data_IF_516120082732
#
_entry.id   IF_516120082732
#
_cell.length_a   1.000
_cell.length_b   1.000
_cell.length_c   1.000
_cell.angle_alpha   90.00
_cell.angle_beta   90.00
_cell.angle_gamma   90.00
#
_symmetry.space_group_name_H-M   'P 1'
#
loop_
_entity.id
_entity.type
_entity.pdbx_description
1 polymer ?
#
# COMPACT_ATOMS: atom_id res chain seq x y z
N UNK A 1 -70.96 -12.32 20.76
CA UNK A 1 -70.96 -13.54 20.29
C UNK A 1 -69.72 -14.00 19.10
N UNK A 2 -68.95 -14.43 20.13
CA UNK A 2 -67.21 -14.59 19.64
C UNK A 2 -67.19 -15.14 18.22
N UNK A 3 -66.20 -14.61 17.93
CA UNK A 3 -65.40 -15.10 16.49
C UNK A 3 -64.34 -15.96 17.64
N UNK A 4 -64.24 -17.34 17.05
CA UNK A 4 -63.35 -18.29 17.52
C UNK A 4 -62.10 -17.72 16.62
N UNK A 5 -61.25 -17.40 17.29
CA UNK A 5 -59.64 -17.85 16.84
C UNK A 5 -58.98 -18.88 16.87
N UNK A 6 -58.78 -20.05 16.06
CA UNK A 6 -58.40 -20.86 16.75
C UNK A 6 -56.32 -20.51 16.63
N UNK A 7 -55.81 -20.62 17.97
CA UNK A 7 -54.22 -20.41 18.17
C UNK A 7 -53.54 -21.85 17.92
N UNK A 8 -52.24 -21.87 17.76
CA UNK A 8 -51.63 -23.08 17.79
C UNK A 8 -51.22 -23.09 19.30
N UNK A 9 -51.49 -24.37 20.12
CA UNK A 9 -51.07 -24.71 21.33
C UNK A 9 -49.55 -24.38 22.14
N UNK A 10 -48.76 -24.75 21.20
CA UNK A 10 -47.40 -24.57 21.85
C UNK A 10 -46.66 -23.23 21.77
N UNK A 11 -46.83 -22.16 20.61
CA UNK A 11 -45.73 -21.10 20.49
C UNK A 11 -46.72 -19.91 20.50
N UNK A 12 -47.91 -19.87 19.79
CA UNK A 12 -48.55 -18.63 19.61
C UNK A 12 -48.29 -17.76 18.67
N UNK A 13 -47.09 -18.07 17.65
CA UNK A 13 -46.55 -17.37 16.77
C UNK A 13 -47.29 -17.43 15.41
N UNK A 14 -47.35 -16.16 14.71
CA UNK A 14 -48.03 -15.79 13.50
C UNK A 14 -46.96 -16.79 12.31
N UNK A 15 -47.04 -17.90 12.02
CA UNK A 15 -46.06 -18.16 10.54
C UNK A 15 -46.24 -17.06 9.86
N UNK A 16 -44.78 -16.35 9.84
CA UNK A 16 -44.60 -15.65 8.46
C UNK A 16 -43.72 -16.65 7.29
N UNK A 17 -44.11 -16.52 6.13
CA UNK A 17 -42.87 -17.02 5.46
C UNK A 17 -41.47 -16.15 5.06
N UNK A 18 -40.98 -17.00 4.84
CA UNK A 18 -39.56 -16.68 5.23
C UNK A 18 -39.03 -15.89 4.11
N UNK A 19 -38.36 -14.58 3.99
CA UNK A 19 -38.64 -13.62 2.85
C UNK A 19 -37.81 -13.89 1.48
N UNK A 20 -36.66 -15.28 1.34
CA UNK A 20 -36.28 -15.87 0.27
C UNK A 20 -37.58 -16.57 -0.29
N UNK A 21 -38.37 -17.26 0.22
CA UNK A 21 -39.68 -17.93 -0.56
C UNK A 21 -40.62 -16.49 -0.90
N UNK A 22 -40.29 -15.53 -0.40
CA UNK A 22 -42.34 -15.31 -0.53
C UNK A 22 -42.47 -14.71 -1.73
N UNK A 23 -40.97 -14.32 -3.02
CA UNK A 23 -42.05 -14.51 -4.38
C UNK A 23 -42.32 -15.39 -4.70
N UNK A 24 -41.64 -16.86 -4.44
CA UNK A 24 -42.72 -18.11 -5.24
C UNK A 24 -43.77 -18.28 -4.36
N UNK A 25 -44.04 -18.11 -3.18
CA UNK A 25 -45.04 -18.49 -2.37
C UNK A 25 -45.90 -17.59 -3.08
N UNK A 26 -46.03 -16.08 -3.24
CA UNK A 26 -47.06 -15.04 -3.93
C UNK A 26 -47.48 -15.92 -4.88
N UNK A 27 -46.64 -16.03 -5.79
CA UNK A 27 -46.81 -16.68 -7.01
C UNK A 27 -47.70 -18.20 -6.80
N UNK A 28 -47.08 -18.76 -6.19
CA UNK A 28 -48.02 -20.38 -6.23
C UNK A 28 -49.80 -19.54 -5.07
N UNK A 29 -49.45 -18.49 -4.60
CA UNK A 29 -50.90 -18.00 -3.92
C UNK A 29 -51.42 -17.59 -5.22
N UNK A 30 -51.45 -16.50 -6.08
CA UNK A 30 -51.87 -16.21 -6.83
C UNK A 30 -52.52 -17.43 -8.25
N UNK A 31 -51.44 -18.14 -8.10
CA UNK A 31 -51.62 -19.04 -9.12
C UNK A 31 -53.10 -20.30 -8.88
N UNK A 32 -53.33 -20.72 -7.87
CA UNK A 32 -53.83 -21.30 -7.00
C UNK A 32 -55.62 -20.96 -6.79
N UNK A 33 -55.34 -19.26 -6.29
CA UNK A 33 -56.44 -18.30 -6.56
C UNK A 33 -57.13 -18.17 -7.91
N UNK A 34 -56.34 -17.99 -8.99
CA UNK A 34 -56.73 -17.64 -10.07
C UNK A 34 -57.16 -19.65 -11.01
N UNK A 35 -56.68 -20.50 -10.65
CA UNK A 35 -56.90 -21.80 -10.97
C UNK A 35 -58.44 -22.14 -10.26
N UNK A 36 -59.23 -21.02 -9.24
CA UNK A 36 -60.48 -21.68 -8.51
C UNK A 36 -60.72 -21.53 -7.35
N UNK A 37 -59.42 -21.44 -6.85
CA UNK A 37 -59.45 -21.63 -4.94
C UNK A 37 -59.68 -20.52 -4.37
N UNK A 38 -60.25 -20.95 -3.54
CA UNK A 38 -60.98 -19.84 -2.71
C UNK A 38 -59.58 -19.24 -1.85
N UNK A 39 -59.98 -18.00 -1.56
CA UNK A 39 -58.87 -16.95 -0.84
C UNK A 39 -58.43 -17.53 0.39
N UNK A 40 -59.98 -17.87 1.21
CA UNK A 40 -59.98 -18.34 2.22
C UNK A 40 -59.03 -19.68 2.91
N UNK A 41 -58.79 -21.19 1.65
CA UNK A 41 -58.43 -21.90 1.44
C UNK A 41 -57.35 -21.92 0.97
N UNK A 42 -56.72 -20.72 0.25
CA UNK A 42 -55.38 -20.55 0.10
C UNK A 42 -54.48 -20.35 0.94
N UNK A 43 -54.64 -19.10 2.14
CA UNK A 43 -54.51 -19.01 3.56
C UNK A 43 -54.30 -19.94 4.20
N UNK A 44 -55.31 -21.23 4.45
CA UNK A 44 -54.52 -22.35 4.90
C UNK A 44 -53.96 -23.31 4.38
N UNK A 45 -53.97 -23.45 3.09
CA UNK A 45 -52.38 -24.07 2.54
C UNK A 45 -51.59 -23.82 2.40
N UNK A 46 -50.79 -22.69 2.71
CA UNK A 46 -49.94 -22.00 2.17
C UNK A 46 -49.14 -21.13 2.96
N UNK A 47 -50.08 -21.34 4.80
CA UNK A 47 -49.80 -21.05 6.24
C UNK A 47 -49.77 -19.20 5.97
N UNK A 48 -50.33 -18.90 5.75
CA UNK A 48 -50.19 -17.48 5.68
C UNK A 48 -51.49 -16.86 5.79
N UNK A 49 -51.34 -15.45 6.66
CA UNK A 49 -52.99 -14.81 7.21
C UNK A 49 -53.31 -14.30 5.75
N UNK A 50 -54.86 -15.06 6.09
CA UNK A 50 -55.55 -13.96 5.23
C UNK A 50 -55.78 -12.53 4.89
N UNK A 51 -55.58 -11.65 5.50
CA UNK A 51 -54.81 -10.49 5.00
C UNK A 51 -53.73 -10.32 4.69
N UNK A 52 -52.87 -11.08 4.20
CA UNK A 52 -52.04 -11.36 3.41
C UNK A 52 -52.33 -11.68 2.08
N UNK A 53 -52.80 -12.81 1.97
CA UNK A 53 -53.43 -13.22 0.64
C UNK A 53 -54.13 -12.07 0.44
N UNK A 54 -55.32 -11.77 0.48
CA UNK A 54 -55.72 -10.37 -0.03
C UNK A 54 -54.97 -9.08 -0.24
N UNK A 55 -53.76 -9.04 0.55
CA UNK A 55 -52.78 -7.97 -0.02
C UNK A 55 -52.21 -8.28 -1.33
N UNK A 56 -51.90 -10.03 -1.41
CA UNK A 56 -50.69 -10.28 -2.85
C UNK A 56 -51.96 -10.08 -4.05
N UNK A 57 -53.35 -10.06 -3.77
CA UNK A 57 -54.48 -10.09 -4.92
C UNK A 57 -54.37 -9.18 -5.46
N UNK A 58 -54.59 -8.29 -3.91
CA UNK A 58 -54.62 -6.34 -4.24
C UNK A 58 -53.39 -5.72 -5.53
N UNK A 59 -52.22 -6.33 -4.76
CA UNK A 59 -50.67 -5.89 -5.28
C UNK A 59 -50.64 -6.60 -6.70
N UNK A 60 -51.25 -8.08 -7.22
CA UNK A 60 -51.04 -8.64 -7.98
C UNK A 60 -52.22 -8.01 -9.47
N UNK A 61 -53.42 -7.46 -8.70
CA UNK A 61 -54.51 -6.62 -9.81
C UNK A 61 -53.50 -5.62 -9.94
N UNK A 62 -53.09 -4.85 -9.39
CA UNK A 62 -52.91 -3.52 -9.62
C UNK A 62 -51.02 -3.51 -10.52
N UNK A 63 -50.39 -4.03 -10.29
CA UNK A 63 -49.12 -4.35 -10.84
C UNK A 63 -48.84 -5.54 -11.33
N UNK A 64 -49.37 -6.69 -11.80
CA UNK A 64 -49.34 -7.88 -12.26
C UNK A 64 -47.92 -8.37 -11.85
N UNK A 65 -47.38 -9.17 -12.42
CA UNK A 65 -45.77 -9.90 -11.83
C UNK A 65 -44.98 -9.13 -11.19
N UNK A 66 -45.10 -7.61 -11.54
CA UNK A 66 -44.21 -7.07 -10.03
C UNK A 66 -44.52 -7.03 -9.07
N UNK A 67 -45.43 -7.59 -9.02
CA UNK A 67 -46.31 -7.75 -7.22
C UNK A 67 -45.40 -8.79 -6.43
N UNK A 68 -44.81 -9.47 -7.35
CA UNK A 68 -43.97 -10.92 -6.69
C UNK A 68 -42.12 -10.44 -6.38
N UNK A 69 -42.04 -8.97 -7.21
CA UNK A 69 -40.71 -8.77 -6.40
C UNK A 69 -40.58 -8.29 -4.77
N UNK A 70 -39.58 -8.90 -4.75
CA UNK A 70 -39.36 -8.56 -2.53
C UNK A 70 -38.40 -7.83 -2.91
N UNK A 71 -39.15 -6.34 -2.82
CA UNK A 71 -38.39 -5.18 -2.26
C UNK A 71 -37.36 -5.59 -1.22
N UNK A 72 -35.79 -4.51 -1.10
CA UNK A 72 -35.46 -4.34 0.07
C UNK A 72 -35.76 -3.28 0.89
N UNK A 73 -35.82 -3.34 2.24
CA UNK A 73 -36.22 -2.26 2.87
C UNK A 73 -35.39 -1.35 2.28
N UNK A 74 -35.93 -0.15 2.53
CA UNK A 74 -35.00 0.94 2.70
C UNK A 74 -34.14 1.02 4.02
N UNK A 75 -33.02 0.47 3.70
CA UNK A 75 -32.28 1.13 4.94
C UNK A 75 -32.09 1.86 5.84
N UNK A 76 -31.71 2.48 7.18
CA UNK A 76 -31.33 3.34 7.51
C UNK A 76 -31.38 4.73 6.82
N UNK A 77 -31.49 5.59 6.71
CA UNK A 77 -31.05 6.77 5.68
C UNK A 77 -29.64 6.97 6.00
N UNK A 78 -29.06 7.55 5.39
CA UNK A 78 -27.35 7.76 5.43
C UNK A 78 -27.83 9.39 5.87
N UNK A 79 -26.57 8.96 7.06
CA UNK A 79 -26.19 10.53 7.89
C UNK A 79 -25.86 12.01 6.46
N UNK A 80 -25.34 11.26 5.79
CA UNK A 80 -24.75 12.36 4.86
C UNK A 80 -25.62 12.02 3.70
N UNK A 81 -26.31 13.47 2.75
CA UNK A 81 -26.45 13.66 1.28
C UNK A 81 -25.88 13.21 0.69
N UNK A 82 -26.82 12.44 -0.73
CA UNK A 82 -25.55 12.64 -2.24
C UNK A 82 -24.46 13.91 -2.15
N UNK A 83 -25.07 15.26 -2.39
CA UNK A 83 -24.73 16.38 -2.77
C UNK A 83 -23.60 16.53 -1.40
N UNK A 84 -23.29 16.24 -0.38
CA UNK A 84 -22.88 16.11 1.04
C UNK A 84 -21.52 15.22 0.29
N UNK A 85 -21.89 14.16 0.40
CA UNK A 85 -20.93 12.91 -0.29
C UNK A 85 -20.08 13.51 -1.33
N UNK A 86 -20.58 13.58 -2.28
CA UNK A 86 -19.73 14.30 -3.25
C UNK A 86 -18.98 15.53 -3.43
N UNK A 87 -19.23 16.53 -2.59
CA UNK A 87 -18.41 17.43 -1.97
C UNK A 87 -16.99 17.09 -0.91
N UNK A 88 -17.28 16.19 -0.18
CA UNK A 88 -16.63 15.73 0.52
C UNK A 88 -15.49 14.81 0.46
N UNK A 89 -15.71 14.14 -0.67
CA UNK A 89 -15.10 13.53 -1.75
C UNK A 89 -14.33 14.73 -2.79
N UNK A 90 -14.53 15.57 -2.91
CA UNK A 90 -13.86 16.17 -3.85
C UNK A 90 -12.64 17.12 -2.89
N UNK A 91 -12.95 17.47 -1.90
CA UNK A 91 -12.17 17.75 -1.24
C UNK A 91 -11.08 16.69 -0.82
N UNK A 92 -11.18 15.52 -0.56
CA UNK A 92 -10.20 14.91 0.14
C UNK A 92 -9.20 14.31 -1.12
N UNK A 93 -9.96 14.31 -2.44
CA UNK A 93 -8.96 13.60 -3.40
C UNK A 93 -8.51 14.88 -4.12
N UNK A 94 -9.02 16.57 -4.13
CA UNK A 94 -8.61 17.29 -4.50
C UNK A 94 -7.86 18.25 -3.84
N UNK A 95 -7.77 18.40 -2.25
CA UNK A 95 -6.45 19.17 -1.90
C UNK A 95 -5.98 19.04 -0.33
N UNK A 96 -5.60 19.41 -0.07
CA UNK A 96 -4.30 19.32 1.13
C UNK A 96 -5.34 19.41 2.28
N UNK A 97 -5.33 18.71 3.55
CA UNK A 97 -5.98 19.33 4.29
C UNK A 97 -5.46 20.50 4.89
N UNK A 98 -4.27 20.88 4.89
CA UNK A 98 -3.31 21.82 5.27
C UNK A 98 -4.26 23.56 4.71
N UNK A 99 -4.59 23.31 4.04
CA UNK A 99 -5.20 24.44 2.71
C UNK A 99 -6.94 24.53 2.79
N UNK A 100 -7.31 23.44 4.06
CA UNK A 100 -8.62 23.43 4.34
C UNK A 100 -8.56 23.51 5.94
N UNK A 101 -7.03 24.77 6.70
CA UNK A 101 -7.23 25.11 7.98
C UNK A 101 -6.68 23.79 9.15
N UNK A 102 -6.02 23.04 8.57
CA UNK A 102 -5.37 21.11 9.33
C UNK A 102 -4.04 21.54 9.45
N UNK A 103 -3.58 21.36 10.42
CA UNK A 103 -2.31 21.07 10.50
C UNK A 103 -1.41 20.81 10.26
N UNK A 104 -1.60 19.09 9.49
CA UNK A 104 -0.95 18.06 9.34
C UNK A 104 -1.82 17.79 7.64
N UNK A 105 -0.81 17.32 7.22
CA UNK A 105 -0.55 16.92 5.22
C UNK A 105 -1.29 15.64 5.50
N UNK A 106 -2.27 15.13 5.54
CA UNK A 106 -2.65 14.05 5.74
C UNK A 106 -3.75 13.75 6.45
N UNK A 107 -4.98 13.10 5.42
CA UNK A 107 -5.91 12.63 5.48
C UNK A 107 -6.33 11.78 6.72
N UNK A 108 -6.35 11.65 7.58
CA UNK A 108 -7.00 10.68 8.33
C UNK A 108 -8.13 10.53 8.86
N UNK A 109 -9.16 9.44 9.13
CA UNK A 109 -10.78 9.15 10.13
C UNK A 109 -11.07 10.78 10.63
N UNK A 110 -9.41 11.00 11.55
CA UNK A 110 -9.79 11.77 12.50
C UNK A 110 -10.34 13.09 12.19
N UNK A 111 -9.25 13.73 11.18
CA UNK A 111 -9.59 14.97 10.55
C UNK A 111 -10.54 14.95 10.00
N UNK A 112 -11.17 13.57 8.88
CA UNK A 112 -12.15 13.51 8.23
C UNK A 112 -13.60 13.70 8.96
N UNK A 113 -13.58 13.19 10.11
CA UNK A 113 -14.45 13.53 11.26
C UNK A 113 -14.97 14.80 11.60
N UNK A 114 -13.71 15.91 12.02
CA UNK A 114 -13.60 17.37 12.12
C UNK A 114 -14.38 17.73 11.08
N UNK A 115 -13.53 17.66 9.44
CA UNK A 115 -14.25 17.81 8.43
C UNK A 115 -15.72 17.57 8.77
N UNK A 116 -16.47 17.01 8.47
CA UNK A 116 -17.78 16.88 8.49
C UNK A 116 -18.41 17.31 9.68
N UNK A 117 -18.01 17.55 10.50
CA UNK A 117 -18.95 18.29 11.94
C UNK A 117 -18.46 19.49 11.34
N UNK A 118 -17.83 19.91 11.16
CA UNK A 118 -17.77 21.80 10.70
C UNK A 118 -18.22 21.66 9.23
N UNK A 119 -18.29 21.49 8.36
CA UNK A 119 -18.76 21.82 6.67
C UNK A 119 -20.29 21.22 7.12
N UNK A 120 -21.09 20.24 7.60
CA UNK A 120 -22.03 19.38 7.53
C UNK A 120 -22.89 19.64 8.45
N UNK A 121 -22.39 19.42 9.96
CA UNK A 121 -22.93 19.49 10.97
C UNK A 121 -23.41 18.18 11.70
N UNK A 122 -22.59 17.26 11.07
CA UNK A 122 -23.22 15.94 11.34
C UNK A 122 -22.22 15.35 12.62
N UNK A 123 -22.31 14.75 13.44
CA UNK A 123 -21.78 13.94 14.22
C UNK A 123 -21.50 12.77 14.37
N UNK A 124 -20.52 11.88 14.20
CA UNK A 124 -20.41 10.92 13.39
C UNK A 124 -19.22 10.06 14.26
N UNK A 125 -19.16 8.26 14.12
CA UNK A 125 -17.81 7.76 14.89
C UNK A 125 -16.97 7.62 13.85
N UNK A 126 -15.63 7.32 14.54
CA UNK A 126 -14.58 6.89 13.44
C UNK A 126 -13.92 5.98 12.60
N UNK A 127 -15.34 5.08 13.38
CA UNK A 127 -15.73 3.62 12.46
C UNK A 127 -16.68 3.82 10.82
N UNK A 128 -17.73 5.04 11.70
CA UNK A 128 -19.24 5.48 10.52
C UNK A 128 -18.05 6.14 9.59
N UNK A 129 -17.08 6.99 9.74
CA UNK A 129 -16.23 7.68 8.79
C UNK A 129 -15.59 6.75 8.13
N UNK A 130 -14.87 5.55 8.26
CA UNK A 130 -14.19 4.88 7.81
C UNK A 130 -14.92 3.92 6.87
N UNK A 131 -16.40 3.27 7.30
CA UNK A 131 -17.48 2.94 5.98
C UNK A 131 -17.85 4.18 5.37
N UNK A 132 -18.04 5.12 5.49
CA UNK A 132 -18.23 6.19 4.47
C UNK A 132 -17.04 6.28 3.76
N UNK A 133 -15.83 6.43 3.93
CA UNK A 133 -14.81 6.42 2.68
C UNK A 133 -14.49 5.61 1.83
N UNK A 134 -14.57 4.21 2.35
CA UNK A 134 -14.91 3.05 1.16
C UNK A 134 -16.10 3.36 0.56
N UNK A 135 -17.29 3.83 0.91
CA UNK A 135 -18.60 3.61 -0.18
C UNK A 135 -18.13 4.77 -0.88
N UNK A 136 -17.39 5.46 -0.84
CA UNK A 136 -17.12 7.00 -1.53
C UNK A 136 -15.79 6.41 -2.27
N UNK A 137 -15.30 4.97 -2.30
CA UNK A 137 -14.02 4.60 -2.93
C UNK A 137 -12.85 5.09 -2.83
N UNK A 138 -12.33 5.55 -1.46
CA UNK A 138 -11.53 5.59 -1.01
C UNK A 138 -11.03 4.40 -0.10
N UNK A 139 -9.65 4.35 -0.21
CA UNK A 139 -9.08 3.71 0.57
C UNK A 139 -7.76 4.50 1.35
N UNK A 140 -7.27 3.89 2.69
CA UNK A 140 -5.93 4.28 2.86
C UNK A 140 -5.12 3.94 2.27
N UNK A 141 -4.41 4.94 1.30
CA UNK A 141 -3.42 4.66 0.59
C UNK A 141 -1.49 5.42 1.45
N UNK A 142 -0.92 4.70 1.29
CA UNK A 142 0.94 5.40 1.68
C UNK A 142 1.23 6.58 0.84
N UNK A 143 1.03 7.88 1.02
CA UNK A 143 1.41 9.18 0.31
C UNK A 143 2.93 8.74 -0.25
N UNK A 144 2.99 8.74 -1.56
CA UNK A 144 3.99 8.62 -2.12
C UNK A 144 4.25 10.03 -1.67
N UNK A 145 5.27 9.99 -1.06
CA UNK A 145 6.26 11.37 -0.66
C UNK A 145 7.23 12.02 -1.59
N UNK A 146 6.74 12.42 -2.76
CA UNK A 146 7.16 12.97 -3.94
C UNK A 146 7.80 14.64 -3.42
N UNK A 147 8.77 14.48 -3.01
CA UNK A 147 9.95 15.25 -2.16
C UNK A 147 9.19 17.04 -3.27
N UNK A 148 8.63 17.60 -2.45
CA UNK A 148 8.41 19.19 -2.67
C UNK A 148 10.56 20.00 -2.90
N UNK A 149 11.51 19.08 -2.70
CA UNK A 149 11.78 19.49 -3.09
C UNK A 149 12.94 19.04 -4.22
N UNK A 150 12.33 17.61 -4.92
CA UNK A 150 12.80 17.14 -6.04
C UNK A 150 12.46 18.26 -7.15
N UNK A 151 13.64 18.50 -8.06
CA UNK A 151 13.90 19.45 -9.04
C UNK A 151 12.92 18.53 -10.39
N UNK A 152 12.22 18.53 -10.43
CA UNK A 152 11.59 17.60 -12.29
C UNK A 152 12.50 17.44 -13.66
N UNK A 153 13.11 19.33 -13.46
CA UNK A 153 13.89 19.27 -15.17
C UNK A 153 15.51 18.96 -14.42
N UNK A 154 15.81 18.98 -13.19
CA UNK A 154 17.09 17.92 -13.17
C UNK A 154 16.68 16.92 -13.03
N UNK A 155 15.68 16.00 -13.08
CA UNK A 155 15.38 14.50 -13.03
C UNK A 155 15.40 14.25 -14.41
N UNK A 156 14.37 15.03 -15.35
CA UNK A 156 14.59 14.90 -16.69
C UNK A 156 15.90 15.05 -17.52
N UNK A 157 16.94 16.18 -17.04
CA UNK A 157 18.05 16.38 -17.61
C UNK A 157 19.05 15.18 -17.13
N UNK A 158 18.71 14.48 -15.99
CA UNK A 158 19.51 13.40 -15.67
C UNK A 158 19.02 12.01 -16.45
N UNK A 159 18.30 11.89 -17.14
CA UNK A 159 17.86 10.82 -17.16
C UNK A 159 17.63 10.75 -19.24
N UNK A 160 18.13 11.85 -19.40
CA UNK A 160 18.12 12.33 -20.75
C UNK A 160 19.42 12.73 -21.38
N UNK A 161 20.21 12.83 -21.04
CA UNK A 161 21.21 13.48 -21.25
C UNK A 161 23.03 13.49 -19.75
N UNK A 162 22.76 13.24 -18.86
CA UNK A 162 23.91 12.61 -18.07
C UNK A 162 24.26 10.98 -17.56
N UNK A 163 22.70 10.64 -17.85
CA UNK A 163 23.15 9.31 -17.69
C UNK A 163 23.27 9.28 -19.08
N UNK A 164 22.49 9.01 -20.10
CA UNK A 164 23.02 8.57 -21.52
C UNK A 164 24.81 9.03 -21.63
N UNK A 165 25.13 9.97 -21.41
CA UNK A 165 26.41 10.28 -21.61
C UNK A 165 27.68 9.43 -20.95
N UNK A 166 27.76 9.45 -19.56
CA UNK A 166 28.27 8.54 -18.63
C UNK A 166 28.08 7.18 -19.27
N UNK A 167 27.21 6.85 -19.15
CA UNK A 167 26.82 5.18 -19.85
C UNK A 167 27.60 5.22 -21.29
N UNK A 168 27.99 6.00 -22.37
CA UNK A 168 28.54 6.02 -23.35
C UNK A 168 29.85 5.82 -23.50
N UNK A 169 30.44 7.01 -22.33
CA UNK A 169 31.69 7.01 -21.61
C UNK A 169 32.48 5.75 -21.31
N UNK A 170 31.28 5.04 -20.63
CA UNK A 170 31.46 3.87 -19.56
C UNK A 170 31.93 2.88 -20.82
N UNK A 171 31.49 2.66 -21.75
CA UNK A 171 31.43 1.70 -22.81
C UNK A 171 33.06 1.60 -23.64
N UNK A 172 33.25 3.56 -23.64
CA UNK A 172 34.41 3.29 -24.80
C UNK A 172 36.05 3.04 -23.64
N UNK A 173 35.76 3.51 -22.21
CA UNK A 173 36.96 3.10 -21.46
C UNK A 173 36.32 1.41 -20.49
N UNK A 174 35.43 1.11 -21.10
CA UNK A 174 35.72 -0.66 -20.83
C UNK A 174 35.34 -0.32 -19.12
N UNK A 175 34.53 0.78 -18.87
CA UNK A 175 34.47 1.06 -17.11
C UNK A 175 33.10 0.05 -17.01
N UNK A 176 33.13 -0.31 -15.73
CA UNK A 176 31.61 -0.84 -15.22
C UNK A 176 30.87 0.33 -14.10
N UNK A 177 29.50 0.16 -14.62
CA UNK A 177 28.72 1.07 -13.92
C UNK A 177 28.20 0.62 -12.65
N UNK A 178 28.18 1.13 -11.60
CA UNK A 178 27.66 0.72 -10.41
C UNK A 178 26.16 1.70 -9.64
N UNK A 179 25.80 1.49 -9.17
CA UNK A 179 24.73 2.23 -8.39
C UNK A 179 24.99 2.14 -7.03
N UNK A 180 25.37 2.85 -5.88
CA UNK A 180 25.68 2.37 -4.47
C UNK A 180 24.32 3.66 -3.66
N UNK A 181 23.95 3.00 -2.75
CA UNK A 181 23.25 3.61 -1.58
C UNK A 181 23.89 2.72 -0.04
N UNK A 182 23.82 3.58 0.89
CA UNK A 182 23.61 3.85 2.37
C UNK A 182 22.85 3.19 3.29
N UNK A 183 22.35 2.37 3.89
CA UNK A 183 20.79 2.15 4.31
C UNK A 183 21.70 1.67 6.25
N UNK A 184 20.89 1.93 6.78
CA UNK A 184 20.90 1.30 8.45
C UNK A 184 19.65 0.59 8.47
N UNK A 185 19.81 -0.67 9.47
CA UNK A 185 18.73 -1.62 9.75
C UNK A 185 18.95 -1.24 11.53
N UNK A 186 17.99 -0.72 12.17
CA UNK A 186 17.98 -0.53 13.47
C UNK A 186 17.34 -1.70 14.54
N UNK A 187 18.12 -2.18 15.50
CA UNK A 187 17.20 -3.35 16.56
C UNK A 187 16.02 -3.01 16.85
N UNK A 188 15.98 -1.42 16.87
CA UNK A 188 14.15 -1.17 17.26
C UNK A 188 13.24 -0.91 16.49
N UNK A 189 13.70 -1.55 14.54
CA UNK A 189 12.56 -1.54 13.82
C UNK A 189 11.38 -2.94 14.07
N UNK A 190 11.17 -3.11 15.04
CA UNK A 190 9.78 -3.78 15.37
C UNK A 190 8.49 -2.73 15.05
N UNK A 191 8.07 -2.97 13.99
CA UNK A 191 6.77 -2.51 13.59
C UNK A 191 6.08 -3.46 14.14
N UNK A 192 5.47 -3.49 15.11
CA UNK A 192 4.89 -4.64 15.44
C UNK A 192 4.17 -3.86 16.78
N UNK A 193 2.68 -5.08 17.25
CA UNK A 193 1.76 -4.79 17.94
C UNK A 193 2.56 -6.10 19.21
N UNK A 194 2.75 -5.50 20.68
CA UNK A 194 3.16 -6.42 21.53
C UNK A 194 1.54 -7.47 22.15
N UNK A 195 1.63 -8.05 22.55
CA UNK A 195 0.33 -8.95 23.83
C UNK A 195 0.82 -8.30 24.79
N UNK A 196 -0.79 -7.88 25.20
CA UNK A 196 -0.75 -7.33 26.77
C UNK A 196 -1.99 -7.46 27.22
N UNK A 197 -2.51 -7.43 28.07
CA UNK A 197 -3.99 -8.06 28.96
C UNK A 197 -4.74 -6.63 28.47
N UNK A 198 -6.00 -7.26 28.04
CA UNK A 198 -7.10 -6.71 27.63
C UNK A 198 -7.44 -5.24 28.02
N UNK A 199 -6.93 -3.93 28.40
CA UNK A 199 -7.61 -2.91 29.02
C UNK A 199 -6.00 -2.25 29.60
N UNK A 200 -5.03 -2.84 29.41
CA UNK A 200 -3.79 -2.35 30.15
C UNK A 200 -2.70 -2.43 28.89
N UNK A 201 -2.39 -1.10 28.42
CA UNK A 201 -1.63 -0.92 27.51
C UNK A 201 0.16 -1.36 28.19
N UNK A 202 0.76 -2.30 27.56
CA UNK A 202 2.10 -2.50 28.18
C UNK A 202 3.04 -1.05 27.77
N UNK A 203 3.66 -0.97 29.44
CA UNK A 203 4.70 0.13 28.96
C UNK A 203 5.55 -0.29 28.59
N UNK A 204 6.28 -0.51 26.80
CA UNK A 204 7.56 -0.77 26.66
C UNK A 204 8.93 -0.08 27.42
N UNK A 205 9.53 -0.25 28.69
CA UNK A 205 10.69 0.56 28.59
C UNK A 205 12.32 -0.06 27.65
N UNK A 206 12.89 0.59 26.73
CA UNK A 206 14.01 0.42 26.05
C UNK A 206 14.97 0.32 26.47
N UNK A 207 15.78 -0.59 26.85
CA UNK A 207 17.74 -0.25 26.93
C UNK A 207 18.03 0.08 26.46
N UNK A 208 18.40 1.38 26.86
CA UNK A 208 19.16 2.62 25.95
C UNK A 208 20.44 1.98 24.96
N UNK A 209 20.55 0.86 24.44
CA UNK A 209 21.54 0.08 24.01
C UNK A 209 21.39 0.19 22.73
N UNK A 210 21.51 1.20 21.62
CA UNK A 210 20.72 1.29 20.51
C UNK A 210 21.98 0.50 19.24
N UNK A 211 21.48 -0.43 18.24
CA UNK A 211 22.65 -1.01 17.65
C UNK A 211 22.01 -0.94 16.99
N UNK A 212 22.73 0.17 15.82
CA UNK A 212 22.20 -0.19 13.75
C UNK A 212 23.21 -0.87 13.50
N UNK A 213 23.07 -1.79 12.62
CA UNK A 213 23.67 -2.03 11.84
C UNK A 213 23.98 -1.36 10.06
N UNK A 214 24.73 -0.79 10.09
CA UNK A 214 24.69 -0.06 8.42
C UNK A 214 25.33 -1.15 7.66
N UNK A 215 24.91 -0.88 6.19
CA UNK A 215 25.27 -1.53 5.40
C UNK A 215 25.42 -0.62 4.07
N UNK A 216 25.97 -1.07 2.95
CA UNK A 216 26.44 0.07 2.12
C UNK A 216 26.64 -0.62 0.76
N UNK A 217 25.92 -0.94 -0.18
CA UNK A 217 26.13 -1.95 -1.61
C UNK A 217 26.34 -1.78 -2.46
N UNK A 218 25.98 -1.79 -3.85
CA UNK A 218 26.45 -1.34 -5.07
C UNK A 218 25.60 -2.27 -5.99
N UNK A 219 24.98 -2.23 -6.60
CA UNK A 219 24.44 -3.06 -7.86
C UNK A 219 24.73 -2.26 -9.09
N UNK A 220 25.30 -3.24 -10.08
CA UNK A 220 25.65 -2.87 -11.26
C UNK A 220 24.56 -3.31 -12.19
N UNK A 221 24.67 -2.75 -13.84
CA UNK A 221 23.33 -2.77 -15.17
C UNK A 221 24.12 -4.40 -15.23
N UNK A 222 25.18 -5.14 -14.68
CA UNK A 222 25.40 -6.57 -15.15
C UNK A 222 24.91 -7.52 -14.22
N UNK A 223 24.07 -7.03 -13.16
CA UNK A 223 23.43 -8.11 -12.16
C UNK A 223 24.38 -8.49 -11.43
N UNK A 224 25.64 -7.71 -10.86
CA UNK A 224 26.09 -7.75 -9.38
C UNK A 224 25.93 -7.07 -8.95
N UNK A 225 26.17 -7.63 -7.46
CA UNK A 225 25.88 -6.28 -6.42
C UNK A 225 27.18 -6.82 -5.31
N UNK A 226 27.51 -6.08 -4.90
CA UNK A 226 28.75 -5.51 -3.91
C UNK A 226 27.94 -4.97 -2.67
N UNK A 227 28.76 -5.58 -1.27
CA UNK A 227 28.54 -4.97 -0.21
C UNK A 227 28.99 -5.15 0.93
N UNK A 228 29.09 -4.43 2.00
CA UNK A 228 30.12 -4.33 3.34
C UNK A 228 28.80 -3.88 4.20
N UNK A 229 29.44 -4.67 5.73
CA UNK A 229 28.89 -4.04 6.88
C UNK A 229 29.42 -2.75 7.71
N UNK A 230 28.93 -2.22 7.75
CA UNK A 230 29.39 -1.22 9.07
C UNK A 230 28.87 -0.91 10.40
N UNK A 231 29.76 -0.84 11.09
CA UNK A 231 29.48 -0.65 12.67
C UNK A 231 29.36 0.33 12.88
N UNK A 232 28.34 1.30 13.49
CA UNK A 232 28.14 2.62 14.04
C UNK A 232 28.01 3.52 12.52
N UNK A 233 28.13 4.99 12.84
CA UNK A 233 27.74 5.84 11.80
C UNK A 233 28.53 5.63 10.38
N UNK A 234 28.23 5.31 8.98
CA UNK A 234 28.72 5.35 7.94
C UNK A 234 29.47 6.86 8.08
N UNK A 235 30.71 7.25 7.87
CA UNK A 235 31.67 8.29 7.53
C UNK A 235 32.36 8.19 6.38
N UNK A 236 33.03 8.76 6.06
CA UNK A 236 33.96 9.40 4.77
C UNK A 236 35.17 8.02 5.36
N UNK A 237 35.38 7.86 6.05
CA UNK A 237 36.70 6.85 6.00
C UNK A 237 35.78 5.56 5.90
N UNK A 238 35.09 5.08 6.49
CA UNK A 238 34.30 4.03 6.46
C UNK A 238 34.16 3.98 4.91
N UNK A 239 33.76 4.37 4.36
CA UNK A 239 32.94 5.06 2.46
C UNK A 239 34.25 4.56 1.96
N UNK A 240 35.31 4.96 2.25
CA UNK A 240 36.87 4.95 1.42
C UNK A 240 37.35 3.21 1.68
N UNK A 241 37.12 2.95 3.09
CA UNK A 241 37.43 1.23 2.85
C UNK A 241 36.28 0.55 2.78
N UNK A 242 35.34 0.93 2.07
CA UNK A 242 34.04 0.20 1.24
C UNK A 242 34.26 0.41 -0.03
N UNK A 243 35.51 1.65 -0.61
CA UNK A 243 35.28 2.03 -2.00
C UNK A 243 36.70 0.96 -2.69
N UNK A 244 37.78 1.03 -1.56
CA UNK A 244 38.71 0.19 -1.34
C UNK A 244 38.46 -1.47 -2.13
N UNK A 245 37.27 -1.54 -0.98
CA UNK A 245 36.86 -3.17 -1.04
C UNK A 245 36.13 -3.46 -2.49
N UNK A 246 35.26 -2.57 -3.56
CA UNK A 246 34.90 -2.70 -4.37
C UNK A 246 35.82 -2.52 -5.36
N UNK A 247 37.15 -1.88 -5.37
CA UNK A 247 37.95 -2.31 -6.74
C UNK A 247 39.01 -2.80 -6.65
N UNK A 248 38.80 -3.31 -5.30
CA UNK A 248 39.76 -4.86 -5.37
C UNK A 248 39.22 -6.10 -5.59
N UNK A 249 37.58 -6.02 -5.54
CA UNK A 249 36.82 -6.68 -6.41
C UNK A 249 36.01 -6.77 -7.83
N UNK A 250 36.42 -6.00 -8.50
CA UNK A 250 35.81 -5.85 -9.65
C UNK A 250 37.40 -5.20 -10.08
N UNK A 251 37.03 -5.75 -11.23
CA UNK A 251 38.35 -5.52 -12.41
C UNK A 251 38.28 -4.02 -13.49
N UNK A 252 39.05 -3.42 -13.59
CA UNK A 252 38.79 -2.57 -14.82
C UNK A 252 38.05 -1.02 -14.18
N UNK A 253 38.15 0.22 -14.85
CA UNK A 253 37.76 1.28 -14.30
C UNK A 253 36.01 1.32 -13.99
N UNK A 254 35.56 1.64 -12.66
CA UNK A 254 34.49 1.59 -11.83
C UNK A 254 33.88 3.13 -12.04
N UNK A 255 32.59 3.10 -12.49
CA UNK A 255 31.85 4.23 -12.52
C UNK A 255 30.08 4.25 -11.62
N UNK A 256 31.16 4.63 -10.55
CA UNK A 256 29.94 5.02 -9.55
C UNK A 256 29.15 6.19 -9.02
N UNK A 257 27.74 5.55 -8.89
CA UNK A 257 26.47 6.70 -9.52
C UNK A 257 25.97 6.62 -7.80
N UNK A 258 25.94 7.78 -7.28
CA UNK A 258 25.49 7.45 -5.63
C UNK A 258 24.59 9.00 -5.68
N UNK A 259 24.12 8.83 -4.09
CA UNK A 259 23.05 9.89 -3.40
C UNK A 259 24.09 10.95 -3.66
N UNK A 260 23.01 12.48 -3.35
CA UNK A 260 24.03 13.31 -2.70
C UNK A 260 24.56 13.33 -1.21
N UNK A 261 24.75 11.97 -0.35
CA UNK A 261 24.82 12.25 0.92
C UNK A 261 26.08 13.01 1.15
N UNK A 262 26.77 13.75 2.50
CA UNK A 262 27.69 14.43 2.80
C UNK A 262 28.75 13.42 2.44
N UNK A 263 28.99 11.92 3.14
CA UNK A 263 30.26 11.19 2.97
C UNK A 263 30.41 11.24 1.78
N UNK A 264 29.66 11.23 0.75
CA UNK A 264 30.20 10.93 -1.19
C UNK A 264 30.95 12.03 -1.00
N UNK A 265 30.48 13.55 -0.31
CA UNK A 265 31.09 14.75 -1.16
C UNK A 265 32.39 15.05 -0.23
N UNK A 266 32.29 14.21 0.75
CA UNK A 266 33.46 14.63 1.89
C UNK A 266 34.88 14.53 1.29
N UNK A 267 36.07 15.80 1.09
CA UNK A 267 37.06 16.00 0.54
C UNK A 267 38.10 14.98 0.99
N UNK A 268 38.37 13.76 1.54
CA UNK A 268 38.95 12.85 1.70
C UNK A 268 38.19 11.93 0.42
N UNK A 269 37.02 12.06 0.76
CA UNK A 269 36.92 11.02 -0.87
C UNK A 269 37.07 11.34 -1.82
N UNK A 270 36.87 12.58 -1.98
CA UNK A 270 37.60 13.07 -3.58
C UNK A 270 38.75 13.70 -3.70
N UNK A 271 39.95 13.26 -2.47
CA UNK A 271 41.15 12.83 -2.62
C UNK A 271 41.29 11.82 -3.08
N UNK A 272 40.84 10.57 -2.26
CA UNK A 272 40.58 9.26 -2.57
C UNK A 272 40.53 8.89 -4.06
N UNK A 273 39.43 9.42 -4.54
CA UNK A 273 38.72 9.46 -5.61
C UNK A 273 39.97 9.81 -6.49
N UNK A 274 40.83 10.95 -6.68
CA UNK A 274 41.54 11.53 -7.52
C UNK A 274 42.59 10.50 -7.51
N UNK A 275 43.01 9.80 -6.26
CA UNK A 275 44.50 9.25 -5.85
C UNK A 275 44.25 8.03 -6.98
N UNK A 276 42.99 7.63 -7.40
CA UNK A 276 43.11 6.31 -8.35
C UNK A 276 43.27 6.60 -9.75
N UNK A 277 43.37 7.43 -10.24
CA UNK A 277 43.71 8.06 -11.57
C UNK A 277 43.12 7.84 -12.38
N UNK A 278 41.70 7.18 -12.24
CA UNK A 278 40.53 7.23 -13.46
C UNK A 278 40.05 6.02 -13.39
N UNK A 279 40.90 5.10 -12.11
CA UNK A 279 40.21 3.57 -11.53
C UNK A 279 38.99 3.72 -11.22
N UNK A 280 38.59 4.80 -10.64
CA UNK A 280 37.43 5.26 -9.87
C UNK A 280 36.83 6.81 -10.27
N UNK A 281 35.66 6.48 -10.63
CA UNK A 281 34.75 7.94 -10.53
C UNK A 281 33.98 7.85 -10.49
N UNK A 282 32.99 9.46 -9.44
CA UNK A 282 32.35 9.28 -8.51
C UNK A 282 30.85 10.23 -9.76
N UNK A 283 29.54 9.47 -9.76
CA UNK A 283 28.43 10.08 -10.27
C UNK A 283 27.49 10.63 -9.37
N UNK A 284 26.28 11.39 -9.54
CA UNK A 284 25.40 11.96 -8.53
C UNK A 284 24.24 12.31 -9.04
N UNK A 285 23.05 11.46 -8.43
CA UNK A 285 21.82 11.35 -8.61
C UNK A 285 21.40 12.81 -8.57
N UNK A 286 20.38 13.24 -9.23
CA UNK A 286 19.65 14.27 -8.80
C UNK A 286 19.53 14.53 -7.10
N UNK A 287 19.52 15.47 -6.71
CA UNK A 287 18.72 15.81 -5.38
C UNK A 287 17.13 15.03 -5.07
N UNK A 288 17.34 14.23 -4.20
CA UNK A 288 15.70 14.14 -3.43
C UNK A 288 15.20 13.16 -4.58
N UNK A 289 15.97 12.32 -5.47
CA UNK A 289 15.60 11.53 -6.10
C UNK A 289 15.94 9.76 -6.09
N UNK A 290 15.39 9.15 -5.08
CA UNK A 290 16.33 8.05 -4.48
C UNK A 290 15.56 6.94 -5.27
N UNK A 291 14.19 7.10 -6.01
CA UNK A 291 13.71 6.08 -7.15
C UNK A 291 14.39 5.74 -8.19
N UNK A 292 15.61 6.81 -8.35
CA UNK A 292 16.08 6.95 -9.60
C UNK A 292 17.74 5.78 -9.40
N UNK A 293 17.62 5.34 -7.99
CA UNK A 293 18.39 4.35 -7.45
C UNK A 293 17.98 2.77 -7.49
N UNK A 294 18.77 2.09 -8.71
CA UNK A 294 18.27 0.59 -8.45
C UNK A 294 18.61 0.42 -6.96
N UNK A 295 19.84 0.68 -6.00
CA UNK A 295 20.27 0.48 -4.60
C UNK A 295 19.13 0.09 -3.97
N UNK A 296 18.15 1.05 -3.86
CA UNK A 296 16.53 0.65 -3.11
C UNK A 296 16.13 -0.06 -3.00
N UNK A 297 16.10 -0.81 -4.25
CA UNK A 297 15.62 -2.02 -4.46
C UNK A 297 15.93 -3.48 -3.40
N UNK A 298 17.47 -3.41 -3.47
CA UNK A 298 18.24 -4.25 -2.16
C UNK A 298 18.09 -3.52 -1.12
N UNK A 299 17.56 -2.55 -0.72
CA UNK A 299 16.79 -2.20 0.74
C UNK A 299 15.59 -2.92 0.62
N UNK A 300 14.98 -3.03 -0.08
CA UNK A 300 13.03 -3.42 -0.12
C UNK A 300 13.46 -4.78 -0.23
N UNK A 301 13.84 -5.37 -0.86
CA UNK A 301 14.70 -7.16 -0.69
C UNK A 301 14.71 -7.25 1.08
N UNK A 302 15.71 -6.89 1.75
CA UNK A 302 16.19 -7.55 2.87
C UNK A 302 15.35 -6.88 3.84
N UNK A 303 14.75 -5.59 4.07
CA UNK A 303 13.68 -5.12 5.10
C UNK A 303 12.20 -5.78 4.80
N UNK A 304 11.82 -6.05 3.51
CA UNK A 304 10.63 -6.85 3.32
C UNK A 304 10.42 -8.09 3.47
N UNK A 305 11.44 -8.77 2.98
CA UNK A 305 11.34 -10.19 2.87
C UNK A 305 11.87 -10.51 3.97
N UNK A 306 13.08 -10.15 5.22
CA UNK A 306 13.72 -11.05 6.16
C UNK A 306 13.58 -10.11 6.97
N UNK A 307 13.93 -9.07 7.21
CA UNK A 307 13.96 -8.39 8.53
C UNK A 307 12.94 -8.21 9.31
N UNK A 308 11.46 -7.76 8.33
CA UNK A 308 10.23 -7.72 8.59
C UNK A 308 9.47 -8.77 9.08
N UNK A 309 9.89 -9.63 8.96
CA UNK A 309 9.11 -11.29 9.39
C UNK A 309 9.59 -12.07 9.95
N UNK A 310 10.91 -11.91 10.59
CA UNK A 310 12.12 -12.62 11.66
C UNK A 310 12.01 -12.14 12.91
N UNK A 311 11.55 -12.83 13.74
CA UNK A 311 11.98 -12.59 15.52
C UNK A 311 13.69 -12.09 15.69
N UNK A 312 13.76 -10.65 15.12
CA UNK A 312 15.00 -10.54 15.50
C UNK A 312 15.06 -10.14 17.01
N UNK A 313 15.94 -10.83 18.00
CA UNK A 313 16.02 -10.85 19.45
C UNK A 313 17.34 -10.48 19.60
N UNK A 314 18.36 -10.37 18.99
CA UNK A 314 19.57 -9.79 19.11
C UNK A 314 20.28 -9.18 18.10
N UNK A 315 21.58 -8.38 17.99
CA UNK A 315 22.15 -8.43 16.59
C UNK A 315 22.62 -9.00 15.89
N UNK A 316 23.31 -9.70 16.15
CA UNK A 316 23.84 -10.96 15.65
C UNK A 316 23.15 -11.81 14.98
N UNK A 317 21.58 -11.86 15.48
CA UNK A 317 20.71 -12.34 14.69
C UNK A 317 20.40 -11.54 13.12
N UNK A 318 20.36 -10.38 13.38
CA UNK A 318 19.96 -9.50 12.62
C UNK A 318 21.01 -9.19 11.22
N UNK A 319 22.02 -9.40 11.76
CA UNK A 319 23.14 -9.34 10.85
C UNK A 319 23.36 -10.80 10.07
N UNK A 320 23.27 -11.96 10.80
CA UNK A 320 23.24 -13.08 10.53
C UNK A 320 21.39 -12.97 9.12
N UNK A 321 20.79 -12.37 9.30
CA UNK A 321 19.91 -12.52 8.71
C UNK A 321 19.79 -11.77 7.27
N UNK A 322 20.55 -10.14 7.26
CA UNK A 322 20.53 -9.41 6.41
C UNK A 322 22.05 -10.35 5.40
N UNK A 323 22.74 -10.44 6.54
CA UNK A 323 24.28 -11.30 5.36
C UNK A 323 23.30 -12.65 4.68
N UNK A 324 22.45 -13.54 5.10
CA UNK A 324 21.98 -14.21 4.58
C UNK A 324 20.82 -13.69 3.30
N UNK A 325 20.31 -12.65 3.34
CA UNK A 325 19.41 -11.82 2.85
C UNK A 325 20.23 -11.70 1.45
N UNK A 326 21.31 -10.84 1.45
CA UNK A 326 21.89 -10.23 0.69
C UNK A 326 22.71 -11.05 0.10
N UNK A 327 23.22 -12.18 0.75
CA UNK A 327 23.88 -13.33 0.11
C UNK A 327 23.32 -13.96 -1.00
N UNK A 328 22.10 -13.92 -0.88
CA UNK A 328 21.44 -14.84 -1.84
C UNK A 328 20.80 -13.92 -2.96
N UNK A 329 21.07 -12.41 -2.73
CA UNK A 329 21.26 -11.33 -3.79
C UNK A 329 21.84 -11.84 -4.40
N UNK A 330 23.46 -11.81 -4.06
CA UNK A 330 24.33 -11.69 -4.51
C UNK A 330 24.53 -12.88 -5.61
N UNK A 331 24.21 -14.09 -5.04
CA UNK A 331 23.86 -15.53 -5.87
C UNK A 331 22.70 -15.37 -7.73
N UNK A 332 21.68 -14.52 -6.99
CA UNK A 332 21.33 -14.21 -7.88
C UNK A 332 21.34 -12.83 -9.15
N UNK A 333 21.80 -12.92 -10.07
CA UNK A 333 21.61 -12.34 -11.08
C UNK A 333 20.51 -11.75 -11.77
N UNK A 334 19.61 -12.86 -11.99
CA UNK A 334 18.23 -12.59 -12.27
C UNK A 334 17.31 -11.24 -11.45
N UNK A 335 17.41 -11.99 -9.79
CA UNK A 335 16.49 -10.56 -9.03
C UNK A 335 17.40 -9.31 -9.39
N UNK A 336 18.56 -9.27 -9.59
CA UNK A 336 19.67 -8.15 -9.85
C UNK A 336 19.20 -7.57 -10.98
N UNK A 337 19.34 -8.08 -11.75
CA UNK A 337 18.67 -7.17 -13.56
C UNK A 337 16.66 -7.32 -13.24
N UNK A 338 16.51 -7.67 -12.38
CA UNK A 338 15.11 -7.44 -11.89
C UNK A 338 14.73 -6.13 -11.60
N UNK A 339 15.42 -5.95 -10.36
CA UNK A 339 16.03 -4.62 -9.95
C UNK A 339 15.30 -3.04 -10.93
N UNK A 340 16.35 -3.04 -11.77
CA UNK A 340 16.18 -2.11 -13.25
C UNK A 340 14.74 -2.65 -14.33
N UNK A 341 13.86 -3.54 -14.08
CA UNK A 341 12.53 -3.14 -14.47
C UNK A 341 11.53 -2.71 -13.76
N UNK A 342 12.17 -1.67 -12.48
CA UNK A 342 11.06 -0.43 -12.33
C UNK A 342 10.89 0.42 -13.15
N UNK A 343 9.66 1.25 -13.43
CA UNK A 343 9.16 2.01 -14.33
C UNK A 343 10.58 3.70 -14.49
N UNK A 344 10.61 3.96 -12.96
CA UNK A 344 11.31 5.05 -12.80
C UNK A 344 12.83 4.67 -12.98
N UNK A 345 13.32 3.52 -13.46
CA UNK A 345 14.88 2.97 -13.85
C UNK A 345 14.97 2.68 -15.32
N UNK A 346 13.81 2.72 -15.85
CA UNK A 346 13.76 2.61 -17.51
C UNK A 346 14.81 2.94 -18.09
N UNK A 347 15.03 4.27 -17.95
CA UNK A 347 16.00 5.41 -18.46
C UNK A 347 17.68 4.42 -18.72
N UNK A 348 18.15 3.84 -17.65
CA UNK A 348 19.10 2.98 -17.51
C UNK A 348 19.09 1.99 -18.36
N UNK A 349 18.49 1.46 -19.10
CA UNK A 349 18.34 0.74 -20.72
C UNK A 349 19.15 -0.67 -20.46
N UNK A 350 18.94 -1.50 -19.53
CA UNK A 350 20.08 -2.84 -19.40
C UNK A 350 19.36 -4.12 -19.98
N UNK A 351 20.71 -4.58 -20.90
CA UNK A 351 20.46 -5.43 -21.91
C UNK A 351 19.46 -6.34 -21.20
N UNK A 352 18.26 -7.23 -22.11
CA UNK A 352 17.23 -8.30 -21.32
C UNK A 352 15.99 -7.27 -21.40
N UNK A 353 15.82 -6.24 -21.15
CA UNK A 353 14.63 -5.46 -21.41
C UNK A 353 14.08 -5.47 -22.27
N UNK A 354 13.56 -6.85 -23.07
CA UNK A 354 13.46 -6.13 -24.13
C UNK A 354 11.91 -5.41 -24.35
N UNK A 355 11.98 -4.39 -24.88
CA UNK A 355 10.63 -3.08 -25.15
C UNK A 355 10.76 -2.91 -26.34
N UNK A 356 9.95 -3.37 -27.30
CA UNK A 356 9.47 -3.03 -28.29
C UNK A 356 9.85 -1.69 -28.98
N UNK A 357 11.08 -0.82 -29.88
CA UNK A 357 10.73 0.32 -29.78
C UNK A 357 9.30 0.41 -30.80
N UNK A 358 8.53 1.38 -30.17
CA UNK A 358 7.42 2.09 -30.51
C UNK A 358 7.93 2.76 -31.68
N UNK A 359 7.38 2.34 -33.20
CA UNK A 359 7.82 3.04 -34.57
C UNK A 359 6.61 4.09 -34.23
#
# INVERSE_FOLDING_TARGET
MGRRVREDPETGRRTRVARRDLADTRRKVITAINNGMHPDMAAEVFECGRSTVYGWMKSHRISGEDAFEVRKPSGRPTLLTKRQMDRLRAWIVGKDPRQLRFEFALWTRELVRHLIEREFGVAMTRQTVGRLLRRLGLSPQRPLVRAYQQDPERVERWKQVEYPEIRDRARRLGAQIFFADEAGVRSDYHSGTTWGEVGHTPIVRGSGGRVSLNMISAVSTTGKLHFTFAQGKVNAEVYIEYLKKLLHDVEGPVFLIVDGHPSHKAKKVKEFVASTEGRLELFFLPPYSPELNPDEWVWKNVKHDHVGKMAVHSVEVMRAAIEAAVARLVDSTEIVLGFFRDPDLRYIGVAGSGIPKVQ
#
